data_IF_675924472242
#
_entry.id   IF_675924472242
#
_cell.length_a   1.000
_cell.length_b   1.000
_cell.length_c   1.000
_cell.angle_alpha   90.00
_cell.angle_beta   90.00
_cell.angle_gamma   90.00
#
_symmetry.space_group_name_H-M   'P 1'
#
loop_
_entity.id
_entity.type
_entity.pdbx_description
1 polymer ?
#
# COMPACT_ATOMS: atom_id res chain seq x y z
N UNK A 1 -88.25 -10.98 36.03
CA UNK A 1 -88.56 -10.73 34.61
C UNK A 1 -87.69 -9.63 33.92
N UNK A 2 -87.01 -9.47 32.95
CA UNK A 2 -86.17 -9.05 32.37
C UNK A 2 -84.70 -8.65 32.99
N UNK A 3 -83.57 -8.79 32.09
CA UNK A 3 -83.04 -9.29 30.82
C UNK A 3 -81.92 -8.50 30.55
N UNK A 4 -80.89 -9.64 30.38
CA UNK A 4 -79.14 -8.90 29.80
C UNK A 4 -78.37 -8.06 30.46
N UNK A 5 -76.86 -8.33 30.41
CA UNK A 5 -76.08 -8.53 29.01
C UNK A 5 -74.61 -8.72 29.69
N UNK A 6 -73.51 -9.60 29.44
CA UNK A 6 -72.72 -9.55 29.03
C UNK A 6 -71.71 -8.36 30.19
N UNK A 7 -70.40 -8.89 30.81
CA UNK A 7 -68.90 -8.71 29.73
C UNK A 7 -68.25 -9.64 31.14
N UNK A 8 -67.46 -11.05 30.13
CA UNK A 8 -67.31 -11.76 31.00
C UNK A 8 -65.22 -11.09 30.82
N UNK A 9 -64.47 -10.65 31.73
CA UNK A 9 -63.07 -10.40 31.77
C UNK A 9 -62.62 -11.65 32.20
N UNK A 10 -61.80 -12.45 31.29
CA UNK A 10 -61.01 -13.82 32.01
C UNK A 10 -59.72 -13.07 32.23
N UNK A 11 -59.66 -12.75 32.73
CA UNK A 11 -57.66 -12.78 33.48
C UNK A 11 -57.45 -13.96 33.22
N UNK A 12 -56.51 -13.98 32.20
CA UNK A 12 -55.34 -15.46 31.81
C UNK A 12 -54.04 -14.25 32.11
N UNK A 13 -53.18 -15.14 33.40
CA UNK A 13 -52.28 -14.49 34.14
C UNK A 13 -51.26 -15.94 33.13
N UNK A 14 -50.45 -15.51 32.22
CA UNK A 14 -49.46 -15.71 31.60
C UNK A 14 -48.32 -15.16 32.13
N UNK A 15 -47.58 -16.79 32.70
CA UNK A 15 -46.69 -16.79 33.31
C UNK A 15 -45.48 -16.90 32.07
N UNK A 16 -44.61 -15.66 32.74
CA UNK A 16 -43.09 -16.06 32.14
C UNK A 16 -42.23 -16.63 32.16
N UNK A 17 -42.03 -17.84 30.94
CA UNK A 17 -41.09 -18.71 31.13
C UNK A 17 -40.07 -18.21 29.81
N UNK A 18 -39.38 -18.06 31.03
CA UNK A 18 -37.61 -17.39 30.30
C UNK A 18 -37.43 -19.54 29.53
N UNK A 19 -36.93 -18.72 28.19
CA UNK A 19 -36.62 -19.81 27.55
C UNK A 19 -35.03 -18.88 27.33
N UNK A 20 -34.20 -19.55 28.15
CA UNK A 20 -32.70 -19.03 27.93
C UNK A 20 -32.11 -20.02 26.93
N UNK A 21 -32.07 -19.21 25.39
CA UNK A 21 -30.77 -20.12 24.31
C UNK A 21 -29.81 -19.75 24.20
N UNK A 22 -28.93 -21.06 24.69
CA UNK A 22 -27.43 -21.09 24.26
C UNK A 22 -27.21 -20.25 22.91
N UNK A 23 -26.19 -19.36 23.28
CA UNK A 23 -25.23 -18.51 22.43
C UNK A 23 -24.01 -18.46 22.27
N UNK A 24 -23.48 -20.00 22.42
CA UNK A 24 -22.13 -20.14 22.18
C UNK A 24 -22.14 -19.15 20.85
N UNK A 25 -22.08 -18.00 21.37
CA UNK A 25 -21.48 -16.88 20.01
C UNK A 25 -19.88 -17.48 20.02
N UNK A 26 -19.44 -17.90 19.40
CA UNK A 26 -18.74 -18.52 18.02
C UNK A 26 -17.73 -16.92 18.18
N UNK A 27 -16.88 -16.54 18.84
CA UNK A 27 -15.86 -15.27 19.05
C UNK A 27 -14.98 -16.18 17.53
N UNK A 28 -15.38 -16.09 16.34
CA UNK A 28 -14.58 -15.86 15.26
C UNK A 28 -13.67 -14.67 15.29
N UNK A 29 -12.63 -14.64 15.18
CA UNK A 29 -11.81 -13.45 15.49
C UNK A 29 -11.73 -13.27 14.27
N UNK A 30 -12.32 -11.75 13.96
CA UNK A 30 -12.31 -10.77 12.96
C UNK A 30 -10.82 -10.47 12.94
N UNK A 31 -10.01 -11.56 12.22
CA UNK A 31 -8.53 -11.30 12.09
C UNK A 31 -8.78 -9.87 10.97
N UNK A 32 -8.50 -8.66 11.68
CA UNK A 32 -7.87 -7.39 10.49
C UNK A 32 -7.40 -7.83 9.28
N UNK A 33 -7.64 -8.09 8.51
CA UNK A 33 -7.09 -8.19 7.03
C UNK A 33 -5.79 -7.07 6.48
N UNK A 34 -5.06 -6.01 7.17
CA UNK A 34 -3.86 -6.02 6.97
C UNK A 34 -2.96 -6.44 6.93
N UNK A 35 -2.39 -6.79 5.81
CA UNK A 35 -1.05 -7.33 5.18
C UNK A 35 -0.20 -6.05 5.60
N UNK A 36 0.14 -6.15 6.92
CA UNK A 36 1.37 -5.46 6.95
C UNK A 36 2.07 -6.04 6.44
N UNK A 37 3.12 -4.84 6.06
CA UNK A 37 4.31 -5.98 5.44
C UNK A 37 5.16 -6.07 6.69
N UNK A 38 5.89 -7.00 6.34
CA UNK A 38 6.86 -7.22 7.61
C UNK A 38 8.09 -5.93 7.60
N UNK A 39 8.65 -5.49 8.93
CA UNK A 39 9.67 -4.51 8.27
C UNK A 39 10.76 -5.04 8.89
N UNK A 40 11.55 -4.64 8.42
CA UNK A 40 13.00 -5.00 8.09
C UNK A 40 14.09 -4.05 8.56
N UNK A 41 15.09 -4.55 9.73
CA UNK A 41 16.21 -3.77 10.32
C UNK A 41 17.57 -4.32 9.82
N UNK A 42 18.54 -3.60 9.39
CA UNK A 42 19.80 -3.46 9.64
C UNK A 42 21.17 -2.27 9.60
N UNK A 43 22.03 -2.84 9.98
CA UNK A 43 22.93 -1.87 10.33
C UNK A 43 23.53 -1.00 8.61
N UNK A 44 23.97 0.34 8.64
CA UNK A 44 23.97 0.94 7.77
C UNK A 44 25.89 0.34 6.86
N UNK A 45 26.22 -0.41 7.91
CA UNK A 45 27.62 -1.57 7.05
C UNK A 45 26.81 -2.61 6.24
N UNK A 46 26.24 -3.19 6.87
CA UNK A 46 25.14 -4.28 6.31
C UNK A 46 24.45 -3.57 5.11
N UNK A 47 23.65 -2.67 5.22
CA UNK A 47 23.19 -2.03 3.47
C UNK A 47 24.33 -2.02 2.44
N UNK A 48 25.42 -0.86 3.20
CA UNK A 48 27.05 -0.12 2.63
C UNK A 48 27.59 -2.09 1.50
N UNK A 49 27.16 -3.12 2.67
CA UNK A 49 27.80 -4.45 2.36
C UNK A 49 27.02 -5.25 1.20
N UNK A 50 25.92 -4.69 1.01
CA UNK A 50 24.70 -5.28 0.37
C UNK A 50 24.35 -4.49 -0.93
N UNK A 51 24.41 -3.39 -0.72
CA UNK A 51 23.75 -2.07 -1.92
C UNK A 51 25.23 -1.79 -2.67
N UNK A 52 25.62 -1.56 -4.27
CA UNK A 52 26.41 -0.67 -4.84
C UNK A 52 26.23 0.98 -4.35
N UNK A 53 27.58 1.80 -4.46
CA UNK A 53 27.28 3.38 -3.93
C UNK A 53 26.39 3.84 -4.73
N UNK A 54 26.13 3.68 -5.84
CA UNK A 54 24.44 4.45 -6.37
C UNK A 54 23.67 3.96 -5.54
N UNK A 55 23.43 2.67 -4.97
CA UNK A 55 21.98 2.43 -4.99
C UNK A 55 22.02 2.34 -3.23
N UNK A 56 22.89 2.73 -2.82
CA UNK A 56 22.89 3.03 -0.82
C UNK A 56 22.91 5.02 -1.40
N UNK A 57 23.20 5.55 -1.60
CA UNK A 57 23.28 6.79 -2.40
C UNK A 57 21.83 6.83 -2.62
N UNK A 58 20.88 6.63 -3.56
CA UNK A 58 19.46 6.66 -3.84
C UNK A 58 18.92 6.53 -2.54
N UNK A 59 19.21 5.17 -2.42
CA UNK A 59 18.24 3.98 -0.94
C UNK A 59 18.38 4.42 0.48
N UNK A 60 19.37 4.95 0.72
CA UNK A 60 20.04 5.21 2.42
C UNK A 60 19.70 6.71 2.62
N UNK A 61 20.96 7.46 1.58
CA UNK A 61 21.04 9.23 1.63
C UNK A 61 19.66 9.72 0.80
N UNK A 62 18.75 9.27 0.38
CA UNK A 62 17.74 10.14 -0.48
C UNK A 62 18.44 11.20 -1.64
N UNK A 63 19.35 10.29 -2.08
CA UNK A 63 19.92 10.51 -3.28
C UNK A 63 18.90 10.61 -4.54
N UNK A 64 19.18 11.35 -5.88
CA UNK A 64 18.39 10.95 -6.58
C UNK A 64 19.33 10.62 -8.18
N UNK A 65 18.76 9.73 -8.66
CA UNK A 65 19.74 9.38 -10.27
C UNK A 65 19.50 10.46 -11.09
N UNK A 66 20.63 10.53 -11.77
CA UNK A 66 20.84 11.89 -13.15
C UNK A 66 19.29 11.37 -14.07
N UNK A 67 18.57 12.16 -14.04
CA UNK A 67 17.57 11.73 -15.48
C UNK A 67 18.06 11.22 -16.93
N UNK A 68 17.21 10.21 -17.81
CA UNK A 68 18.32 9.69 -18.62
C UNK A 68 17.14 8.55 -19.27
N UNK A 69 17.95 8.62 -20.38
CA UNK A 69 17.24 7.17 -20.85
C UNK A 69 17.85 5.27 -20.13
N UNK A 70 18.40 6.08 -19.93
CA UNK A 70 19.06 4.35 -18.78
C UNK A 70 18.29 3.92 -17.85
N UNK A 71 18.81 2.33 -17.69
CA UNK A 71 18.01 2.07 -16.76
C UNK A 71 16.57 1.26 -17.19
N UNK A 72 16.16 1.63 -15.93
CA UNK A 72 14.11 1.43 -16.64
C UNK A 72 13.40 2.60 -17.25
N UNK A 73 14.00 3.27 -17.13
CA UNK A 73 13.00 4.62 -18.02
C UNK A 73 12.50 4.06 -19.36
N UNK A 74 13.22 3.89 -20.46
CA UNK A 74 12.47 2.95 -21.44
C UNK A 74 12.13 1.02 -21.14
N UNK A 75 12.36 1.09 -20.21
CA UNK A 75 12.02 -0.40 -20.26
C UNK A 75 10.73 -0.88 -19.79
N UNK A 76 9.93 -1.19 -20.65
CA UNK A 76 8.70 -2.12 -20.72
C UNK A 76 8.63 -3.23 -20.99
N UNK A 77 9.14 -4.16 -20.35
CA UNK A 77 8.94 -6.02 -20.38
C UNK A 77 7.74 -5.77 -19.85
N UNK A 78 7.08 -6.91 -19.80
CA UNK A 78 6.35 -7.94 -18.53
C UNK A 78 6.90 -8.52 -17.82
N UNK A 79 6.14 -8.12 -16.06
CA UNK A 79 6.88 -8.36 -15.20
C UNK A 79 6.54 -7.15 -14.07
N UNK A 80 7.29 -7.02 -12.85
CA UNK A 80 7.23 -6.41 -11.67
C UNK A 80 8.57 -6.19 -11.20
N UNK A 81 8.35 -4.96 -10.81
CA UNK A 81 9.66 -3.79 -9.94
C UNK A 81 9.53 -4.08 -8.77
N UNK A 82 10.90 -4.52 -7.90
CA UNK A 82 11.04 -4.97 -6.69
C UNK A 82 11.85 -3.62 -5.79
N UNK A 83 11.42 -3.25 -4.45
CA UNK A 83 12.86 -2.88 -4.17
C UNK A 83 13.89 -3.24 -3.99
N UNK A 84 15.20 -2.92 -4.51
CA UNK A 84 16.54 -3.20 -4.60
C UNK A 84 17.07 -3.56 -3.80
N UNK A 85 16.58 -3.05 -2.70
CA UNK A 85 17.27 -3.41 -1.22
C UNK A 85 16.85 -4.54 -0.15
N UNK A 86 15.41 -5.00 -0.23
CA UNK A 86 14.86 -6.16 0.37
C UNK A 86 13.74 -6.49 -0.45
N UNK A 87 13.91 -6.79 -1.95
CA UNK A 87 13.00 -7.37 -2.76
C UNK A 87 11.23 -7.51 -1.95
N UNK A 88 11.04 -6.23 -2.01
CA UNK A 88 9.20 -6.23 -1.87
C UNK A 88 9.47 -5.80 -2.97
N UNK A 89 7.78 -6.57 -3.92
CA UNK A 89 7.39 -6.15 -4.96
C UNK A 89 6.72 -5.02 -4.86
N UNK A 90 6.83 -3.77 -5.99
CA UNK A 90 6.38 -2.34 -5.26
C UNK A 90 5.75 -2.09 -6.72
N UNK A 91 5.90 -2.26 -7.86
CA UNK A 91 5.37 -1.71 -9.01
C UNK A 91 4.71 -3.00 -10.22
N UNK A 92 3.97 -3.13 -10.48
CA UNK A 92 3.19 -3.95 -11.87
C UNK A 92 3.92 -3.36 -13.06
N UNK A 93 3.96 -4.19 -14.03
CA UNK A 93 4.69 -3.46 -15.23
C UNK A 93 3.64 -2.65 -16.11
N UNK A 94 2.51 -3.50 -16.00
CA UNK A 94 1.21 -2.71 -16.09
C UNK A 94 0.43 -1.37 -16.14
N UNK A 95 1.35 -0.71 -14.87
CA UNK A 95 1.30 0.41 -14.39
C UNK A 95 1.99 1.32 -15.14
N UNK A 96 3.47 0.81 -15.17
CA UNK A 96 4.31 1.60 -15.99
C UNK A 96 3.98 2.52 -17.36
N UNK A 97 4.70 3.68 -17.11
CA UNK A 97 3.93 4.47 -18.73
C UNK A 97 5.08 5.68 -18.93
N UNK A 98 5.76 5.77 -20.31
CA UNK A 98 6.46 7.02 -20.49
C UNK A 98 6.01 8.33 -20.17
N UNK A 99 6.38 9.28 -19.26
CA UNK A 99 6.31 10.29 -18.31
C UNK A 99 7.04 11.31 -19.43
N UNK A 100 8.18 11.20 -19.55
CA UNK A 100 9.42 11.48 -19.89
C UNK A 100 9.64 12.91 -19.36
N UNK A 101 9.82 12.46 -17.99
CA UNK A 101 9.94 12.85 -17.02
C UNK A 101 11.86 12.88 -17.06
N UNK A 102 12.29 11.62 -17.47
CA UNK A 102 13.96 11.18 -17.57
C UNK A 102 14.19 9.82 -16.38
N UNK A 103 12.63 9.40 -15.40
CA UNK A 103 13.06 8.42 -14.91
C UNK A 103 12.31 7.32 -14.69
N UNK A 104 12.11 6.41 -14.32
CA UNK A 104 10.51 5.02 -14.04
C UNK A 104 9.60 5.40 -13.82
N UNK A 105 8.19 5.73 -14.77
CA UNK A 105 7.24 6.39 -13.97
C UNK A 105 6.20 5.30 -14.34
N UNK A 106 5.45 5.09 -13.11
CA UNK A 106 4.14 4.45 -12.75
C UNK A 106 3.10 5.10 -12.61
N UNK A 107 1.58 4.76 -13.02
CA UNK A 107 0.72 5.53 -12.16
C UNK A 107 -0.09 4.71 -11.30
N UNK A 108 0.31 3.57 -10.37
CA UNK A 108 -0.23 2.80 -9.65
C UNK A 108 0.95 2.14 -9.21
N UNK A 109 0.76 1.93 -7.59
CA UNK A 109 1.88 1.18 -6.78
C UNK A 109 1.07 -0.24 -6.18
N UNK A 110 1.50 -1.37 -5.60
CA UNK A 110 1.14 -2.19 -4.87
C UNK A 110 0.89 -1.63 -3.74
N UNK A 111 -0.38 -2.29 -3.06
CA UNK A 111 -1.40 -1.85 -1.69
C UNK A 111 -0.40 -2.39 -0.87
N UNK A 112 -0.70 -1.13 0.17
CA UNK A 112 0.67 -1.22 1.13
C UNK A 112 2.13 -1.55 1.26
N UNK A 113 2.33 -1.31 -0.32
CA UNK A 113 4.34 -1.59 -0.20
C UNK A 113 4.68 -0.15 -0.28
N UNK A 114 4.17 0.98 -0.05
CA UNK A 114 4.57 2.51 -0.20
C UNK A 114 4.10 3.18 0.82
N UNK A 115 5.38 4.26 1.48
CA UNK A 115 4.92 4.80 2.63
C UNK A 115 5.11 6.15 1.88
N UNK A 116 4.16 7.32 2.56
CA UNK A 116 4.01 8.98 1.42
C UNK A 116 4.60 9.52 2.38
N UNK A 117 5.38 10.60 2.45
CA UNK A 117 5.81 11.54 3.53
C UNK A 117 6.13 12.81 2.90
N UNK A 118 5.77 13.97 3.47
CA UNK A 118 5.88 15.15 3.14
C UNK A 118 7.28 15.31 3.05
N UNK A 119 7.80 16.29 1.91
CA UNK A 119 9.17 16.65 1.25
C UNK A 119 9.05 17.99 1.05
N UNK A 120 9.71 18.71 1.88
CA UNK A 120 9.84 20.41 1.95
C UNK A 120 10.85 20.92 2.03
N UNK A 121 12.50 19.58 1.33
CA UNK A 121 14.04 19.97 0.95
C UNK A 121 13.65 20.68 -0.76
N UNK A 122 14.63 21.46 -0.81
CA UNK A 122 14.80 22.58 -2.12
C UNK A 122 14.30 23.12 -2.03
N UNK A 123 13.65 23.64 -0.98
CA UNK A 123 12.27 24.94 -1.92
C UNK A 123 10.98 24.43 -2.41
N UNK A 124 10.71 23.09 -2.50
CA UNK A 124 9.62 22.71 -2.92
C UNK A 124 8.82 21.87 -1.98
N UNK A 125 7.18 21.58 -2.86
CA UNK A 125 6.62 20.72 -1.75
C UNK A 125 6.23 19.61 -2.36
N UNK A 126 6.89 18.35 -2.24
CA UNK A 126 6.42 17.32 -2.78
C UNK A 126 6.06 15.81 -1.89
N UNK A 127 5.69 14.68 -2.52
CA UNK A 127 5.33 13.97 -1.37
C UNK A 127 6.67 12.80 -1.47
N UNK A 128 7.45 12.51 -1.05
CA UNK A 128 8.56 11.14 -0.77
C UNK A 128 7.95 9.92 -1.08
N UNK A 129 8.27 8.71 -1.62
CA UNK A 129 7.73 7.66 -1.56
C UNK A 129 9.20 7.02 -1.32
N UNK A 130 8.42 6.31 -0.28
CA UNK A 130 9.83 5.13 0.71
C UNK A 130 9.16 3.67 0.59
N UNK A 131 9.87 2.58 0.58
CA UNK A 131 9.84 1.37 0.51
C UNK A 131 8.96 1.03 2.16
N UNK A 132 7.83 0.41 2.14
CA UNK A 132 7.10 0.32 3.00
C UNK A 132 8.12 -0.66 4.16
N UNK A 133 8.67 -1.61 3.62
CA UNK A 133 9.42 -2.88 4.32
C UNK A 133 10.80 -2.19 4.89
N UNK A 134 11.93 -1.73 4.20
CA UNK A 134 12.56 -1.19 4.37
C UNK A 134 13.05 0.25 4.77
N UNK A 135 12.38 1.24 4.34
CA UNK A 135 11.95 2.09 4.78
C UNK A 135 13.14 3.21 3.13
N UNK A 136 13.68 2.28 2.56
CA UNK A 136 14.74 2.70 1.75
C UNK A 136 13.62 3.60 0.40
N UNK A 137 14.47 5.26 -0.01
CA UNK A 137 14.07 5.70 -0.66
C UNK A 137 13.92 5.02 -2.26
N UNK A 138 12.37 5.88 -2.78
CA UNK A 138 12.00 5.42 -4.09
C UNK A 138 12.34 6.57 -4.70
N UNK A 139 11.72 7.52 -4.41
CA UNK A 139 11.54 8.57 -5.24
C UNK A 139 10.28 9.80 -4.82
N UNK A 140 9.07 9.94 -5.71
CA UNK A 140 8.76 11.24 -5.51
C UNK A 140 7.10 10.53 -5.85
N UNK A 141 6.14 11.03 -5.82
CA UNK A 141 4.67 10.97 -6.18
C UNK A 141 4.19 12.34 -6.71
N UNK A 142 3.51 12.69 -7.65
CA UNK A 142 2.75 13.83 -8.07
C UNK A 142 1.49 13.34 -9.08
N UNK A 143 0.61 14.72 -9.11
CA UNK A 143 -0.46 14.56 -9.42
C UNK A 143 -0.69 14.69 -10.81
N UNK A 144 0.22 14.86 -12.00
CA UNK A 144 0.31 15.07 -13.24
C UNK A 144 0.53 13.87 -13.98
N UNK A 145 -0.27 12.70 -13.42
CA UNK A 145 -0.14 11.26 -14.08
C UNK A 145 -1.19 11.10 -15.26
N UNK A 146 -1.43 9.88 -15.85
CA UNK A 146 -2.45 10.16 -16.56
C UNK A 146 -3.73 10.03 -16.08
N UNK A 147 -4.33 11.17 -16.72
CA UNK A 147 -5.59 11.37 -16.39
C UNK A 147 -7.00 10.29 -16.27
N UNK A 148 -6.74 9.30 -17.42
CA UNK A 148 -7.52 8.06 -17.74
C UNK A 148 -7.33 7.25 -16.74
N UNK A 149 -6.73 6.88 -15.81
CA UNK A 149 -6.14 5.84 -15.06
C UNK A 149 -6.60 6.72 -13.91
N UNK A 150 -5.14 6.65 -12.95
CA UNK A 150 -5.18 7.25 -11.30
C UNK A 150 -4.71 9.04 -11.42
N UNK A 151 -4.63 9.53 -12.51
CA UNK A 151 -3.93 10.96 -12.33
C UNK A 151 -2.61 10.91 -11.70
N UNK A 152 -1.69 9.77 -10.80
CA UNK A 152 -1.08 9.90 -9.98
C UNK A 152 -0.05 9.54 -11.06
N UNK A 153 1.45 10.15 -10.78
CA UNK A 153 3.10 9.63 -11.27
C UNK A 153 3.90 9.43 -10.21
N UNK A 154 4.23 8.12 -9.96
CA UNK A 154 5.19 7.66 -8.98
C UNK A 154 6.33 7.91 -10.15
N UNK A 155 7.17 8.61 -9.54
CA UNK A 155 8.65 8.81 -10.33
C UNK A 155 9.88 8.30 -9.47
N UNK A 156 10.20 7.07 -9.91
CA UNK A 156 10.96 6.43 -8.91
C UNK A 156 12.20 6.11 -9.45
N UNK A 157 13.27 6.49 -8.79
CA UNK A 157 15.09 5.89 -9.24
C UNK A 157 14.58 4.84 -9.69
N UNK A 158 15.75 4.32 -10.80
CA UNK A 158 16.24 2.82 -11.31
C UNK A 158 17.08 2.65 -10.28
N UNK A 159 18.14 2.97 -9.70
CA UNK A 159 19.20 2.36 -8.81
C UNK A 159 18.07 2.07 -7.37
N UNK A 160 16.68 2.52 -6.78
CA UNK A 160 16.17 2.15 -5.86
C UNK A 160 14.71 0.42 -6.07
N UNK A 161 14.93 0.23 -7.40
CA UNK A 161 14.31 -0.87 -7.91
C UNK A 161 14.67 -1.64 -8.48
N UNK A 162 14.63 -2.99 -9.16
CA UNK A 162 15.35 -4.31 -9.59
C UNK A 162 13.90 -4.90 -10.60
N UNK A 163 14.13 -5.09 -11.64
CA UNK A 163 13.01 -5.60 -12.11
C UNK A 163 13.53 -7.45 -12.81
N UNK A 164 12.14 -8.09 -12.14
CA UNK A 164 11.60 -9.54 -12.33
C UNK A 164 11.11 -9.67 -13.29
N UNK A 165 10.95 -10.50 -14.34
CA UNK A 165 10.45 -10.75 -15.39
C UNK A 165 9.70 -11.78 -15.22
N UNK A 166 8.15 -11.46 -15.83
CA UNK A 166 6.97 -12.47 -16.09
C UNK A 166 7.20 -13.81 -16.81
N UNK A 167 7.00 -14.82 -16.24
CA UNK A 167 7.06 -16.21 -16.75
C UNK A 167 6.06 -16.30 -17.99
#
# INVERSE_FOLDING_TARGET
>A
MKQALIISLMVLFVSCTTSAQDKKARKSSKKDMTNKVEKIEKSEEEWKSQLTPQEYYVLRQKGTDRPGEGGYTKHFEKGTYHCRACDLQLFESGSKYESHCGWPSFDDAIDGTIIFTPDYSHGMIRTEITCARCEGHLGHIFDDGPKETTGKRYCVNTSSIKFVKSE
#
